data_IF_083644570223
#
_entry.id   IF_083644570223
#
_cell.length_a   1.000
_cell.length_b   1.000
_cell.length_c   1.000
_cell.angle_alpha   90.00
_cell.angle_beta   90.00
_cell.angle_gamma   90.00
#
_symmetry.space_group_name_H-M   'P 1'
#
loop_
_entity.id
_entity.type
_entity.pdbx_description
1 polymer ?
#
# COMPACT_ATOMS: atom_id res chain seq x y z
N UNK A 1 -13.55 9.05 13.38
CA UNK A 1 -12.66 9.43 12.62
C UNK A 1 -13.52 9.15 11.38
N UNK A 2 -12.79 10.73 10.61
CA UNK A 2 -12.87 10.46 8.92
C UNK A 2 -12.53 9.27 8.26
N UNK A 3 -13.25 8.70 6.95
CA UNK A 3 -12.45 7.86 6.09
C UNK A 3 -11.39 8.15 5.24
N UNK A 4 -11.00 9.29 5.19
CA UNK A 4 -9.83 9.93 4.76
C UNK A 4 -8.44 9.99 5.80
N UNK A 5 -8.72 9.84 7.15
CA UNK A 5 -7.86 9.86 8.37
C UNK A 5 -7.23 8.61 8.54
N UNK A 6 -8.40 7.58 8.72
CA UNK A 6 -8.13 6.22 8.62
C UNK A 6 -7.11 5.48 7.33
N UNK A 7 -7.39 5.96 6.44
CA UNK A 7 -6.29 5.91 5.15
C UNK A 7 -5.18 6.27 5.19
N UNK A 8 -4.80 7.41 5.77
CA UNK A 8 -3.60 7.81 6.09
C UNK A 8 -2.89 6.99 6.76
N UNK A 9 -3.90 6.95 8.19
CA UNK A 9 -3.22 5.98 9.00
C UNK A 9 -2.34 4.55 8.74
N UNK A 10 -3.74 3.86 8.44
CA UNK A 10 -2.92 2.56 7.43
C UNK A 10 -1.82 2.89 6.57
N UNK A 11 -1.77 3.76 5.92
CA UNK A 11 -0.55 4.01 4.75
C UNK A 11 0.45 4.30 5.80
N UNK A 12 0.43 4.82 6.71
CA UNK A 12 1.74 5.16 7.79
C UNK A 12 2.04 3.99 8.51
N UNK A 13 1.22 3.18 9.48
CA UNK A 13 1.50 2.07 10.05
C UNK A 13 1.86 0.97 8.73
N UNK A 14 1.61 0.66 7.52
CA UNK A 14 2.02 0.05 6.78
C UNK A 14 3.49 0.10 6.30
N UNK A 15 4.00 1.94 5.85
CA UNK A 15 5.04 1.96 5.84
C UNK A 15 6.02 2.02 7.44
N UNK A 16 5.33 2.18 8.50
CA UNK A 16 6.50 1.72 9.55
C UNK A 16 6.91 0.57 9.39
N UNK A 17 6.03 -0.91 9.60
CA UNK A 17 6.45 -1.82 9.23
C UNK A 17 7.45 -2.40 7.95
N UNK A 18 6.84 -1.43 7.09
CA UNK A 18 7.83 -1.87 5.81
C UNK A 18 9.04 -1.81 6.02
N UNK A 19 9.58 -0.54 6.89
CA UNK A 19 10.75 -0.03 7.14
C UNK A 19 11.46 -0.75 8.19
N UNK A 20 10.47 -1.25 9.17
CA UNK A 20 11.10 -2.32 10.35
C UNK A 20 11.69 -3.25 9.54
N UNK A 21 10.72 -3.65 8.31
CA UNK A 21 11.31 -5.39 7.57
C UNK A 21 12.69 -4.96 6.48
N UNK A 22 12.52 -3.55 5.65
CA UNK A 22 13.77 -3.41 5.78
C UNK A 22 14.99 -3.62 6.39
N UNK A 23 15.30 -2.89 7.89
CA UNK A 23 15.69 -3.16 8.33
C UNK A 23 16.63 -4.82 9.09
N UNK A 24 15.39 -5.39 8.64
CA UNK A 24 16.04 -6.71 9.07
C UNK A 24 16.04 -7.41 8.14
N UNK A 25 16.55 -7.11 7.14
CA UNK A 25 16.72 -7.56 5.50
C UNK A 25 15.50 -8.29 5.13
N UNK A 26 14.66 -8.02 5.45
CA UNK A 26 13.51 -9.29 4.84
C UNK A 26 12.38 -8.48 3.81
N UNK A 27 13.31 -8.22 2.36
CA UNK A 27 13.36 -7.37 1.33
C UNK A 27 11.29 -7.72 1.50
N UNK A 28 11.51 -8.98 0.87
CA UNK A 28 10.12 -9.26 0.20
C UNK A 28 9.01 -8.94 1.57
N UNK A 29 9.30 -9.56 2.89
CA UNK A 29 7.78 -8.86 3.52
C UNK A 29 8.00 -7.30 3.48
N UNK A 30 8.90 -6.56 3.46
CA UNK A 30 8.88 -5.30 3.47
C UNK A 30 8.29 -4.88 2.32
N UNK A 31 8.55 -5.45 0.87
CA UNK A 31 8.12 -4.89 -0.61
C UNK A 31 7.00 -4.96 -0.45
N UNK A 32 5.89 -6.07 0.48
CA UNK A 32 4.27 -6.30 0.46
C UNK A 32 3.76 -5.07 1.43
N UNK A 33 4.26 -4.66 2.66
CA UNK A 33 4.11 -3.75 3.10
C UNK A 33 3.69 -1.94 2.40
N UNK A 34 5.04 -2.31 1.83
CA UNK A 34 5.56 -0.79 1.17
C UNK A 34 4.22 -0.75 0.12
N UNK A 35 3.99 -1.65 -0.70
CA UNK A 35 2.94 -1.72 -1.76
C UNK A 35 1.79 -1.57 -0.96
N UNK A 36 1.31 -1.92 0.05
CA UNK A 36 -0.17 -2.06 0.91
C UNK A 36 0.28 -0.72 1.12
N UNK A 37 0.79 0.02 1.75
CA UNK A 37 1.00 1.46 2.45
C UNK A 37 0.83 2.21 1.67
N UNK A 38 1.69 2.30 0.05
CA UNK A 38 1.50 3.38 -1.56
C UNK A 38 0.12 3.09 -1.72
N UNK A 39 -0.69 1.72 -1.75
CA UNK A 39 -2.35 1.75 -2.18
C UNK A 39 -3.42 2.62 -1.03
N UNK A 40 -2.84 2.43 0.12
CA UNK A 40 -3.42 3.59 0.94
C UNK A 40 -3.81 4.50 0.31
N UNK A 41 -1.93 5.48 0.11
CA UNK A 41 -1.82 6.54 0.25
C UNK A 41 -2.46 7.20 -0.97
N UNK A 42 -2.16 6.16 -2.17
CA UNK A 42 -2.76 6.32 -3.33
C UNK A 42 -4.28 6.22 -3.61
N UNK A 43 -5.05 6.10 -3.22
CA UNK A 43 -6.43 6.11 -2.49
C UNK A 43 -7.22 7.30 -2.15
N UNK A 44 -6.46 7.69 -1.28
CA UNK A 44 -6.59 9.39 -0.28
C UNK A 44 -6.34 10.13 -1.27
N UNK A 45 -5.04 9.94 -2.01
CA UNK A 45 -4.82 11.10 -2.90
C UNK A 45 -5.82 11.29 -4.08
N UNK A 46 -6.62 10.25 -4.74
CA UNK A 46 -7.85 10.04 -5.16
C UNK A 46 -9.02 10.89 -4.87
N UNK A 47 -9.22 10.79 -3.22
CA UNK A 47 -9.81 11.26 -2.89
C UNK A 47 -10.22 13.51 -2.54
N UNK A 48 -8.46 13.68 -2.71
CA UNK A 48 -8.27 14.55 -2.51
C UNK A 48 -9.15 16.16 -3.74
N UNK A 49 -9.72 16.85 -3.37
CA UNK A 49 -10.43 17.42 -4.41
C UNK A 49 -8.94 18.64 -5.44
N UNK A 50 -7.97 19.18 -5.09
CA UNK A 50 -6.99 19.61 -5.54
C UNK A 50 -6.54 18.61 -6.72
N UNK A 51 -6.83 17.33 -6.80
CA UNK A 51 -6.36 16.24 -7.23
C UNK A 51 -7.44 15.61 -8.72
N UNK A 52 -8.38 15.66 -8.10
CA UNK A 52 -9.90 15.78 -8.93
C UNK A 52 -9.75 15.69 -10.61
N UNK A 53 -8.59 16.11 -11.42
CA UNK A 53 -8.17 16.11 -12.74
C UNK A 53 -7.39 14.92 -13.60
N UNK A 54 -6.50 14.54 -11.62
CA UNK A 54 -5.79 12.84 -11.80
C UNK A 54 -7.11 11.78 -11.18
N UNK A 55 -7.84 12.15 -10.75
CA UNK A 55 -8.74 11.52 -10.58
C UNK A 55 -8.72 9.58 -11.05
N UNK A 56 -8.72 9.59 -12.43
CA UNK A 56 -9.01 8.35 -13.48
C UNK A 56 -7.44 7.95 -13.33
N UNK A 57 -6.76 8.06 -13.26
CA UNK A 57 -4.68 7.88 -12.95
C UNK A 57 -4.31 7.35 -11.61
N UNK A 58 -4.80 8.29 -10.68
CA UNK A 58 -4.85 8.02 -9.34
C UNK A 58 -5.19 6.55 -8.88
N UNK A 59 -6.98 6.13 -9.14
CA UNK A 59 -7.55 4.95 -9.23
C UNK A 59 -6.99 3.88 -9.54
N UNK A 60 -6.70 3.84 -10.86
CA UNK A 60 -5.83 3.17 -11.91
C UNK A 60 -5.12 2.66 -10.62
N UNK A 61 -4.22 3.40 -10.25
CA UNK A 61 -2.56 2.90 -9.71
C UNK A 61 -3.03 2.49 -8.54
N UNK A 62 -4.06 2.85 -8.03
CA UNK A 62 -4.59 2.40 -6.29
C UNK A 62 -4.95 0.98 -6.74
N UNK A 63 -4.89 0.70 -8.04
CA UNK A 63 -5.71 -0.99 -7.79
C UNK A 63 -5.12 -2.00 -8.77
N UNK A 64 -3.80 -1.28 -9.56
CA UNK A 64 -2.57 -1.91 -9.70
C UNK A 64 -2.16 -2.13 -8.53
N UNK A 65 -1.56 -1.14 -7.43
CA UNK A 65 -1.18 -1.89 -6.32
C UNK A 65 -1.68 -2.43 -5.43
N UNK A 66 -2.94 -2.51 -5.33
CA UNK A 66 -3.83 -3.62 -4.90
C UNK A 66 -3.23 -4.66 -5.23
N UNK A 67 -3.95 -5.26 -7.08
CA UNK A 67 -3.26 -6.31 -7.53
C UNK A 67 -1.87 -6.99 -7.40
N UNK A 68 -0.69 -6.05 -7.12
CA UNK A 68 0.51 -6.51 -7.13
C UNK A 68 0.69 -6.90 -5.73
N UNK A 69 -0.08 -5.86 -4.86
CA UNK A 69 0.25 -6.26 -3.02
C UNK A 69 -0.33 -7.64 -2.36
N UNK A 70 -1.94 -7.96 -3.30
CA UNK A 70 -2.50 -9.23 -3.26
C UNK A 70 -1.56 -10.45 -4.03
N UNK A 71 -0.70 -10.08 -5.22
CA UNK A 71 -0.02 -11.33 -6.26
C UNK A 71 1.51 -12.09 -5.00
N UNK A 72 2.15 -10.55 -4.27
CA UNK A 72 2.85 -10.47 -3.48
C UNK A 72 2.97 -11.16 -2.39
N UNK A 73 1.57 -11.04 -1.82
CA UNK A 73 1.01 -11.30 -0.20
C UNK A 73 0.85 -13.25 -0.62
N UNK A 74 0.43 -13.34 -1.84
CA UNK A 74 -0.08 -15.16 -2.30
C UNK A 74 1.63 -15.30 -1.98
N UNK A 75 2.48 -14.91 -2.84
CA UNK A 75 3.76 -15.24 -3.08
C UNK A 75 4.57 -15.23 -1.44
N UNK A 76 4.69 -14.46 -0.92
CA UNK A 76 5.04 -14.64 0.57
C UNK A 76 4.42 -16.23 1.59
N UNK A 77 3.12 -16.20 1.17
CA UNK A 77 2.63 -17.27 1.75
C UNK A 77 2.42 -18.44 1.42
N UNK A 78 2.74 -18.47 0.27
CA UNK A 78 3.78 -20.00 -0.90
C UNK A 78 4.72 -20.21 -0.32
N UNK A 79 5.93 -18.90 -0.23
CA UNK A 79 7.08 -19.24 -0.18
C UNK A 79 8.01 -19.10 1.05
N UNK A 80 7.28 -18.89 1.56
CA UNK A 80 8.17 -18.02 3.42
C UNK A 80 6.84 -18.89 4.43
N UNK A 81 5.98 -19.30 4.32
CA UNK A 81 4.95 -19.94 5.03
C UNK A 81 4.23 -21.08 4.61
N UNK A 82 4.31 -21.21 3.81
CA UNK A 82 3.95 -22.75 3.17
C UNK A 82 5.36 -23.94 3.00
#
# INVERSE_FOLDING_TARGET
>A
MNASTRQYLFGAIFFAVGLYHIYRRDYLEASLYLLAGLSFVFNMLASEPKLIAYKKTLVIITWSLMIVTALVFLYVLQFKFL
#
